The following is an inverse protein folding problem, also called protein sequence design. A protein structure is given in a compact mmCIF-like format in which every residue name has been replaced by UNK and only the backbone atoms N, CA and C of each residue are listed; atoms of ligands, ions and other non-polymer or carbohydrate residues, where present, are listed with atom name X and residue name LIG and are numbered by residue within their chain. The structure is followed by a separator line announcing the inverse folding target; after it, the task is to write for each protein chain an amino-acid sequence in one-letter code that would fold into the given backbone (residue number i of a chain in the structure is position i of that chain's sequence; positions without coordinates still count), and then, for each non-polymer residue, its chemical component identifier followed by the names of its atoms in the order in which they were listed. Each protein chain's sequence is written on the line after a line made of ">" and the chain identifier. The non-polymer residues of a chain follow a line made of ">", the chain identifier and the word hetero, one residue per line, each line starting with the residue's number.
data_IF_961963573404
#
_entry.id   IF_961963573404
#
_cell.length_a   1.000
_cell.length_b   1.000
_cell.length_c   1.000
_cell.angle_alpha   90.00
_cell.angle_beta   90.00
_cell.angle_gamma   90.00
#
_symmetry.space_group_name_H-M   'P 1'
#
loop_
_entity.id
_entity.type
_entity.pdbx_description
1 polymer ?
#
# COMPACT_ATOMS: atom_id res chain seq x y z
N UNK A 1 -61.42 -6.06 -37.15
CA UNK A 1 -59.79 -6.90 -36.62
C UNK A 1 -58.86 -6.21 -37.01
N UNK A 2 -58.15 -5.00 -36.71
CA UNK A 2 -56.50 -4.36 -37.57
C UNK A 2 -55.96 -3.95 -36.71
N UNK A 3 -54.69 -4.87 -35.82
CA UNK A 3 -53.94 -4.61 -34.67
C UNK A 3 -53.26 -2.85 -34.70
N UNK A 4 -53.73 -2.01 -34.23
CA UNK A 4 -52.51 -0.58 -34.36
C UNK A 4 -51.00 -1.15 -34.07
N UNK A 5 -50.20 -0.99 -34.90
CA UNK A 5 -48.78 -0.47 -34.51
C UNK A 5 -48.32 0.62 -33.04
N UNK A 6 -48.21 -0.24 -31.73
CA UNK A 6 -47.51 0.54 -30.69
C UNK A 6 -46.17 0.56 -31.19
N UNK A 7 -45.46 2.33 -31.27
CA UNK A 7 -44.43 2.36 -31.16
C UNK A 7 -44.05 3.10 -30.01
N UNK A 8 -42.62 1.70 -29.83
CA UNK A 8 -41.98 1.35 -28.57
C UNK A 8 -40.91 2.79 -28.97
N UNK A 9 -41.63 3.69 -28.38
CA UNK A 9 -40.38 5.15 -27.21
C UNK A 9 -38.97 4.55 -26.79
N UNK A 10 -37.88 4.12 -27.34
CA UNK A 10 -36.73 4.12 -26.99
C UNK A 10 -37.08 5.47 -25.21
N UNK A 11 -35.93 4.61 -24.62
CA UNK A 11 -35.90 5.54 -23.16
C UNK A 11 -34.49 6.33 -24.30
N UNK A 12 -34.67 7.82 -23.48
CA UNK A 12 -33.47 8.66 -24.12
C UNK A 12 -32.56 8.79 -22.76
N UNK A 13 -31.46 7.77 -22.91
CA UNK A 13 -30.10 8.26 -21.65
C UNK A 13 -30.09 9.66 -21.19
N UNK A 14 -31.20 10.33 -20.68
CA UNK A 14 -30.96 11.56 -20.00
C UNK A 14 -30.15 11.67 -18.45
N UNK A 15 -29.05 12.18 -18.40
CA UNK A 15 -28.48 12.67 -17.42
C UNK A 15 -27.90 11.17 -16.41
N UNK A 16 -27.07 10.88 -16.67
CA UNK A 16 -25.82 9.95 -15.95
C UNK A 16 -25.19 10.18 -14.57
N UNK A 17 -24.99 12.03 -14.65
CA UNK A 17 -23.82 12.52 -14.14
C UNK A 17 -23.36 12.52 -12.64
N UNK A 18 -24.42 11.72 -11.54
CA UNK A 18 -23.99 11.81 -10.46
C UNK A 18 -23.84 10.39 -9.68
N UNK A 19 -23.94 9.31 -10.77
CA UNK A 19 -23.14 8.36 -10.42
C UNK A 19 -22.04 7.93 -10.56
N UNK A 20 -20.95 8.73 -11.38
CA UNK A 20 -19.61 8.67 -12.52
C UNK A 20 -18.80 9.65 -11.06
N UNK A 21 -19.15 10.33 -10.31
CA UNK A 21 -18.43 11.41 -9.44
C UNK A 21 -18.23 10.10 -8.64
N UNK A 22 -19.26 9.69 -7.86
CA UNK A 22 -18.65 8.55 -6.65
C UNK A 22 -17.76 7.56 -6.82
N UNK A 23 -17.64 7.28 -7.79
CA UNK A 23 -16.75 6.19 -8.50
C UNK A 23 -15.53 6.88 -8.27
N UNK A 24 -15.33 7.79 -9.60
CA UNK A 24 -14.37 8.83 -9.77
C UNK A 24 -13.15 9.46 -8.46
N UNK A 25 -14.17 9.51 -7.43
CA UNK A 25 -13.50 9.69 -6.11
C UNK A 25 -13.34 8.61 -5.27
N UNK A 26 -13.80 7.63 -5.48
CA UNK A 26 -13.53 6.18 -4.89
C UNK A 26 -11.98 5.64 -5.43
N UNK A 27 -12.01 5.82 -6.79
CA UNK A 27 -10.70 5.38 -7.29
C UNK A 27 -9.73 6.19 -7.03
N UNK A 28 -9.91 7.12 -6.65
CA UNK A 28 -9.14 8.62 -6.49
C UNK A 28 -8.05 8.27 -5.14
N UNK A 29 -9.55 8.11 -4.25
CA UNK A 29 -9.29 8.14 -3.02
C UNK A 29 -8.10 6.61 -2.76
N UNK A 30 -8.54 5.22 -3.42
CA UNK A 30 -7.72 4.22 -3.47
C UNK A 30 -6.83 3.76 -3.99
N UNK A 31 -6.24 4.89 -5.28
CA UNK A 31 -5.08 5.58 -6.26
C UNK A 31 -3.38 5.94 -4.91
N UNK A 32 -4.25 7.29 -4.11
CA UNK A 32 -3.75 8.12 -3.30
C UNK A 32 -3.55 6.90 -2.28
N UNK A 33 -4.39 6.17 -1.61
CA UNK A 33 -3.78 5.05 -0.97
C UNK A 33 -2.42 4.19 -1.44
N UNK A 34 -2.11 3.93 -2.46
CA UNK A 34 -1.51 2.84 -2.92
C UNK A 34 -0.60 3.37 -3.28
N UNK A 35 -0.46 5.10 -3.67
CA UNK A 35 0.81 5.87 -3.92
C UNK A 35 1.68 6.42 -2.60
N UNK A 36 0.39 6.18 -1.40
CA UNK A 36 1.74 6.30 -0.53
C UNK A 36 1.85 5.21 0.64
N UNK A 37 1.61 3.99 0.18
CA UNK A 37 1.90 2.71 0.52
C UNK A 37 3.60 2.52 -0.62
N UNK A 38 3.71 2.71 -2.06
CA UNK A 38 4.56 2.48 -2.48
C UNK A 38 5.94 3.22 -2.42
N UNK A 39 5.82 4.80 -2.15
CA UNK A 39 6.82 5.45 -1.18
C UNK A 39 7.14 5.00 0.01
N UNK A 40 5.80 4.41 1.17
CA UNK A 40 6.65 3.75 2.54
C UNK A 40 7.20 3.31 2.26
N UNK A 41 7.09 1.63 0.94
CA UNK A 41 8.33 1.10 0.55
C UNK A 41 9.64 1.14 0.01
N UNK A 42 10.01 2.22 -0.51
CA UNK A 42 10.41 2.85 -1.18
C UNK A 42 11.55 3.71 -0.25
N UNK A 43 10.95 4.16 0.60
CA UNK A 43 11.70 4.66 2.27
C UNK A 43 12.02 3.79 2.53
N UNK A 44 11.77 2.07 3.40
CA UNK A 44 11.89 1.29 3.33
C UNK A 44 13.01 0.68 3.26
N UNK A 45 13.39 0.27 1.27
CA UNK A 45 14.14 -0.37 1.14
C UNK A 45 15.47 0.67 1.22
N UNK A 46 15.45 1.69 1.01
CA UNK A 46 16.80 2.88 1.35
C UNK A 46 17.10 2.98 2.27
N UNK A 47 16.16 2.53 3.75
CA UNK A 47 16.61 2.22 4.92
C UNK A 47 17.70 0.79 5.25
N UNK A 48 17.42 -0.04 4.75
CA UNK A 48 17.58 -1.38 4.72
C UNK A 48 19.27 -1.68 4.27
N UNK A 49 20.25 -1.87 5.04
CA UNK A 49 21.37 -2.21 4.00
C UNK A 49 21.48 -3.33 2.94
N UNK A 50 21.62 -3.35 1.87
CA UNK A 50 21.91 -4.38 1.17
C UNK A 50 20.39 -4.65 0.39
N UNK A 51 19.46 -3.60 0.27
CA UNK A 51 17.79 -4.85 0.23
C UNK A 51 17.77 -4.23 -1.34
N UNK A 52 18.19 -5.28 -2.35
CA UNK A 52 17.90 -5.04 -3.50
C UNK A 52 16.60 -5.90 -4.55
N UNK A 53 15.93 -6.04 -3.35
CA UNK A 53 14.47 -6.99 -3.58
C UNK A 53 13.54 -5.94 -4.24
N UNK A 54 12.88 -6.29 -5.43
CA UNK A 54 11.66 -5.66 -5.92
C UNK A 54 10.38 -6.45 -5.63
N UNK A 55 10.64 -7.65 -5.35
CA UNK A 55 9.28 -7.86 -4.25
C UNK A 55 8.85 -7.63 -2.74
N UNK A 56 7.52 -7.15 -2.88
CA UNK A 56 7.45 -6.48 -1.59
C UNK A 56 7.26 -7.50 -0.17
N UNK A 57 6.97 -8.75 -0.22
CA UNK A 57 7.80 -9.97 0.88
C UNK A 57 8.99 -9.65 0.73
N UNK A 58 9.93 -9.88 -0.01
CA UNK A 58 11.05 -10.44 -0.30
C UNK A 58 11.79 -8.91 0.77
N UNK A 59 11.09 -8.00 0.70
CA UNK A 59 11.45 -6.51 0.76
C UNK A 59 10.93 -6.24 2.97
N UNK A 60 10.52 -6.96 3.04
CA UNK A 60 9.87 -6.97 4.03
C UNK A 60 10.65 -8.15 5.11
N UNK A 61 10.51 -9.15 4.18
CA UNK A 61 11.44 -10.52 4.87
C UNK A 61 13.16 -9.78 5.59
N UNK A 62 13.35 -9.27 4.80
CA UNK A 62 15.00 -8.83 4.42
C UNK A 62 14.98 -7.30 5.85
N UNK A 63 13.70 -6.32 5.80
CA UNK A 63 13.37 -5.55 6.82
C UNK A 63 13.82 -6.46 8.23
N UNK A 64 12.66 -7.43 8.23
CA UNK A 64 12.56 -8.18 9.68
C UNK A 64 13.62 -8.74 10.27
N UNK A 65 14.88 -9.38 8.85
CA UNK A 65 16.33 -9.67 9.06
C UNK A 65 17.05 -8.80 10.01
N UNK A 66 17.14 -7.89 9.38
CA UNK A 66 17.63 -6.30 9.75
C UNK A 66 16.99 -5.82 11.10
N UNK A 67 16.24 -5.70 11.13
CA UNK A 67 15.66 -5.67 13.10
C UNK A 67 15.89 -6.69 13.79
N UNK A 68 16.11 -7.86 13.91
CA UNK A 68 16.70 -8.91 14.17
C UNK A 68 18.24 -8.93 14.48
N UNK A 69 18.70 -8.16 13.57
CA UNK A 69 20.28 -8.13 13.66
C UNK A 69 20.75 -6.72 14.27
N UNK A 70 19.97 -5.74 14.22
CA UNK A 70 19.70 -4.85 15.12
C UNK A 70 19.38 -5.20 16.86
N UNK A 71 18.77 -5.83 16.90
CA UNK A 71 17.99 -6.10 18.41
C UNK A 71 19.22 -6.74 18.95
N UNK A 72 19.99 -7.96 17.84
CA UNK A 72 20.98 -8.74 18.43
C UNK A 72 22.58 -7.95 19.16
N UNK A 73 22.83 -6.74 18.22
CA UNK A 73 23.85 -5.72 18.37
C UNK A 73 23.65 -4.98 19.57
N UNK A 74 22.48 -4.42 19.88
CA UNK A 74 22.46 -3.78 21.25
C UNK A 74 22.45 -4.63 21.85
N UNK A 75 21.88 -5.81 22.04
CA UNK A 75 21.45 -6.47 23.72
C UNK A 75 23.21 -7.11 23.53
N UNK A 76 23.93 -7.53 22.93
CA UNK A 76 25.46 -8.12 22.90
C UNK A 76 25.86 -6.71 23.29
N UNK A 77 26.12 -5.55 22.84
CA UNK A 77 26.51 -3.97 23.42
C UNK A 77 26.15 -4.03 24.75
N UNK A 78 24.88 -3.67 25.17
CA UNK A 78 24.23 -3.96 26.25
C UNK A 78 24.99 -4.94 27.38
N UNK A 79 25.09 -6.13 26.79
CA UNK A 79 25.91 -7.01 28.09
C UNK A 79 27.35 -6.35 28.16
N UNK A 80 28.01 -6.31 27.08
CA UNK A 80 29.50 -5.55 27.19
C UNK A 80 29.66 -4.51 27.95
N UNK A 81 28.25 -3.26 28.22
CA UNK A 81 28.85 -2.26 28.97
C UNK A 81 28.67 -2.52 30.26
N UNK A 82 27.21 -3.36 30.51
CA UNK A 82 26.95 -3.77 31.76
C UNK A 82 28.47 -5.13 32.81
N UNK A 83 29.28 -5.52 31.88
CA UNK A 83 30.29 -6.56 31.91
C UNK A 83 31.89 -5.40 32.15
N UNK A 84 31.90 -4.35 31.85
CA UNK A 84 32.84 -3.40 31.49
C UNK A 84 32.83 -2.50 32.74
N UNK A 85 31.77 -1.83 33.34
CA UNK A 85 31.96 -0.80 34.38
C UNK A 85 31.38 -1.47 35.58
N UNK A 86 32.77 -1.34 36.56
CA UNK A 86 33.10 -1.86 37.72
C UNK A 86 32.64 -0.97 38.53
N UNK A 87 31.31 -1.08 39.43
CA UNK A 87 30.70 -0.66 40.34
C UNK A 87 31.62 0.29 41.35
#
# INVERSE_FOLDING_TARGET
>A
MSSVRRQLRRPNPGSGMGRNVGLVQLKSIISQRGDRIKEKMCVLQELIPHCNKTDKASILDETIEYLKSLQMQVQVRSYYLNLHDPI
#
